data_IF_594156045509
#
_entry.id   IF_594156045509
#
_cell.length_a   1.000
_cell.length_b   1.000
_cell.length_c   1.000
_cell.angle_alpha   90.00
_cell.angle_beta   90.00
_cell.angle_gamma   90.00
#
_symmetry.space_group_name_H-M   'P 1'
#
loop_
_entity.id
_entity.type
_entity.pdbx_description
1 polymer ?
#
# COMPACT_ATOMS: atom_id res chain seq x y z
N UNK A 1 -17.75 -6.13 0.31
CA UNK A 1 -17.73 -6.62 -0.72
C UNK A 1 -16.31 -6.82 -1.45
N UNK A 2 -15.83 -7.57 -2.26
CA UNK A 2 -14.22 -7.50 -2.47
C UNK A 2 -14.26 -7.02 -3.74
N UNK A 3 -13.55 -5.67 -4.36
CA UNK A 3 -13.67 -5.00 -5.80
C UNK A 3 -12.52 -5.53 -6.30
N UNK A 4 -12.78 -5.71 -8.16
CA UNK A 4 -11.61 -6.07 -8.71
C UNK A 4 -11.64 -5.61 -10.28
N UNK A 5 -10.72 -5.31 -10.50
CA UNK A 5 -10.49 -4.83 -12.23
C UNK A 5 -9.66 -5.58 -12.92
N UNK A 6 -10.18 -5.70 -13.73
CA UNK A 6 -9.62 -7.08 -14.80
C UNK A 6 -8.68 -6.44 -16.19
N UNK A 7 -7.95 -6.95 -16.17
CA UNK A 7 -7.23 -6.11 -17.39
C UNK A 7 -6.62 -7.40 -18.45
N UNK A 8 -7.33 -8.30 -19.49
CA UNK A 8 -6.83 -8.88 -20.43
C UNK A 8 -7.53 -8.62 -21.46
N UNK A 9 -6.34 -8.49 -22.65
CA UNK A 9 -7.02 -8.58 -24.49
C UNK A 9 -7.51 -9.32 -24.64
N UNK A 10 -7.61 -10.93 -24.46
CA UNK A 10 -8.40 -11.64 -24.97
C UNK A 10 -9.93 -11.76 -24.21
N UNK A 11 -10.63 -11.17 -25.49
CA UNK A 11 -12.18 -10.86 -24.64
C UNK A 11 -12.81 -11.96 -24.43
N UNK A 12 -12.83 -13.18 -24.75
CA UNK A 12 -13.10 -14.11 -23.79
C UNK A 12 -12.57 -14.88 -22.45
N UNK A 13 -11.69 -14.19 -22.39
CA UNK A 13 -10.76 -15.01 -21.24
C UNK A 13 -11.20 -13.82 -20.43
N UNK A 14 -11.29 -12.64 -20.68
CA UNK A 14 -11.81 -11.71 -20.12
C UNK A 14 -13.21 -11.40 -19.49
N UNK A 15 -14.36 -12.20 -20.44
CA UNK A 15 -15.54 -12.57 -19.65
C UNK A 15 -15.81 -13.39 -19.21
N UNK A 16 -15.10 -14.68 -19.27
CA UNK A 16 -15.15 -16.13 -18.34
C UNK A 16 -14.42 -15.35 -16.97
N UNK A 17 -13.88 -14.74 -16.56
CA UNK A 17 -12.81 -13.86 -15.54
C UNK A 17 -13.63 -13.19 -14.94
N UNK A 18 -14.84 -12.60 -15.16
CA UNK A 18 -15.40 -11.54 -14.67
C UNK A 18 -16.44 -12.74 -14.53
N UNK A 19 -17.41 -13.31 -15.06
CA UNK A 19 -18.49 -14.74 -14.71
C UNK A 19 -18.08 -15.01 -13.78
N UNK A 20 -16.85 -15.79 -13.44
CA UNK A 20 -16.33 -16.81 -12.27
C UNK A 20 -16.26 -15.68 -11.61
N UNK A 21 -15.61 -14.68 -11.50
CA UNK A 21 -15.35 -13.69 -10.02
C UNK A 21 -16.86 -13.15 -9.53
N UNK A 22 -17.73 -12.85 -10.69
CA UNK A 22 -19.09 -12.35 -10.14
C UNK A 22 -20.01 -13.93 -9.42
N UNK A 23 -19.66 -14.88 -10.02
CA UNK A 23 -20.10 -16.12 -9.44
C UNK A 23 -20.09 -16.55 -8.19
N UNK A 24 -19.04 -15.85 -7.56
CA UNK A 24 -18.06 -16.34 -6.11
C UNK A 24 -18.47 -15.27 -6.04
N UNK A 25 -18.95 -13.86 -5.59
CA UNK A 25 -19.28 -12.92 -5.19
C UNK A 25 -18.52 -11.54 -4.67
N UNK A 26 -17.44 -11.74 -5.97
CA UNK A 26 -16.67 -10.83 -5.97
C UNK A 26 -17.32 -9.49 -7.05
N UNK A 27 -17.34 -8.47 -6.90
CA UNK A 27 -17.34 -6.79 -7.60
C UNK A 27 -16.38 -6.65 -8.49
N UNK A 28 -17.11 -6.71 -9.81
CA UNK A 28 -15.83 -6.61 -11.04
C UNK A 28 -16.59 -4.64 -11.66
N UNK A 29 -15.69 -3.81 -11.34
CA UNK A 29 -15.68 -2.62 -10.74
C UNK A 29 -15.48 -1.71 -12.04
N UNK A 30 -14.21 -2.64 -13.29
CA UNK A 30 -13.77 -2.26 -13.97
C UNK A 30 -13.10 -3.32 -14.67
N UNK A 31 -13.23 -3.29 -16.37
CA UNK A 31 -12.68 -4.26 -16.85
C UNK A 31 -11.66 -3.77 -18.56
N UNK A 32 -10.81 -3.71 -19.06
CA UNK A 32 -9.92 -3.60 -19.92
C UNK A 32 -9.06 -4.69 -20.68
N UNK A 33 -8.65 -4.44 -21.91
CA UNK A 33 -7.86 -5.33 -22.81
C UNK A 33 -6.73 -4.04 -23.02
N UNK A 34 -6.24 -3.27 -22.41
CA UNK A 34 -5.67 -2.29 -22.61
C UNK A 34 -4.34 -2.33 -21.08
N UNK A 35 -3.26 -2.44 -21.07
CA UNK A 35 -2.69 -1.96 -19.96
C UNK A 35 -2.61 -0.64 -19.73
N UNK A 36 -2.19 0.20 -20.50
CA UNK A 36 -2.58 1.93 -20.79
C UNK A 36 -3.69 2.21 -19.65
N UNK A 37 -4.72 1.65 -19.92
CA UNK A 37 -6.39 2.09 -19.60
C UNK A 37 -6.43 1.50 -17.62
N UNK A 38 -5.36 0.37 -17.34
CA UNK A 38 -5.78 0.00 -16.21
C UNK A 38 -5.53 0.91 -15.08
N UNK A 39 -4.29 1.71 -14.97
CA UNK A 39 -4.11 2.77 -14.31
C UNK A 39 -5.29 4.02 -13.97
N UNK A 40 -5.89 4.15 -14.96
CA UNK A 40 -7.14 5.17 -14.95
C UNK A 40 -8.26 4.32 -14.16
N UNK A 41 -8.59 3.24 -14.55
CA UNK A 41 -9.56 2.04 -13.94
C UNK A 41 -9.62 2.12 -12.06
N UNK A 42 -8.17 1.72 -11.78
CA UNK A 42 -7.93 1.57 -10.48
C UNK A 42 -8.04 3.26 -9.52
N UNK A 43 -7.61 4.63 -10.35
CA UNK A 43 -7.34 5.14 -9.91
C UNK A 43 -9.29 6.02 -9.41
N UNK A 44 -10.01 5.75 -10.31
CA UNK A 44 -10.92 5.56 -10.45
C UNK A 44 -11.95 5.14 -9.34
N UNK A 45 -11.68 3.76 -9.32
CA UNK A 45 -12.22 2.62 -8.47
C UNK A 45 -12.15 1.85 -7.00
N UNK A 46 -10.72 2.70 -6.74
CA UNK A 46 -9.68 2.08 -6.05
C UNK A 46 -9.91 0.33 -5.51
N UNK A 47 -10.18 -0.22 -6.44
CA UNK A 47 -10.23 -1.72 -6.58
C UNK A 47 -9.03 -2.10 -5.20
N UNK A 48 -9.96 -3.35 -3.91
CA UNK A 48 -9.10 -4.25 -3.39
C UNK A 48 -8.24 -5.30 -4.12
N UNK A 49 -8.69 -5.77 -5.21
CA UNK A 49 -7.28 -6.35 -6.53
C UNK A 49 -7.21 -5.94 -8.11
N UNK A 50 -6.45 -6.45 -8.37
CA UNK A 50 -6.22 -6.22 -9.99
C UNK A 50 -5.58 -7.41 -10.32
N UNK A 51 -6.70 -8.16 -11.49
CA UNK A 51 -5.90 -9.05 -12.32
C UNK A 51 -5.64 -8.20 -13.83
N UNK A 52 -4.43 -8.97 -13.76
CA UNK A 52 -3.62 -8.44 -15.28
C UNK A 52 -2.83 -9.12 -16.03
N UNK A 53 -3.06 -9.46 -17.21
CA UNK A 53 -2.57 -10.05 -17.99
C UNK A 53 -0.74 -9.43 -18.31
N UNK A 54 0.19 -9.94 -18.55
CA UNK A 54 1.56 -9.93 -18.81
C UNK A 54 1.42 -9.11 -19.70
N UNK A 55 1.14 -9.36 -21.06
CA UNK A 55 1.30 -9.56 -22.61
C UNK A 55 0.27 -8.42 -22.72
N UNK A 56 -0.35 -7.31 -23.22
CA UNK A 56 -1.22 -6.51 -23.59
C UNK A 56 -1.14 -5.55 -24.45
N UNK A 57 -1.54 -4.70 -25.31
CA UNK A 57 -1.32 -3.71 -25.84
C UNK A 57 -1.44 -2.63 -25.27
N UNK A 58 -0.52 -1.82 -25.50
CA UNK A 58 -0.17 -0.43 -24.40
C UNK A 58 0.92 -0.67 -23.59
N UNK A 59 0.78 -0.54 -22.01
CA UNK A 59 1.54 -0.96 -21.32
C UNK A 59 1.55 -2.81 -20.93
N UNK A 60 2.65 -2.87 -20.74
CA UNK A 60 3.53 -4.07 -20.27
C UNK A 60 2.43 -4.43 -18.67
N UNK A 61 2.03 -5.62 -18.34
CA UNK A 61 1.26 -5.71 -17.05
C UNK A 61 2.05 -5.99 -15.90
N UNK A 62 3.79 -6.49 -16.16
CA UNK A 62 4.35 -6.35 -15.32
C UNK A 62 4.94 -4.46 -14.72
N UNK A 63 4.78 -3.95 -15.87
CA UNK A 63 5.29 -2.44 -15.33
C UNK A 63 3.90 -1.79 -14.77
N UNK A 64 2.96 -2.16 -15.20
CA UNK A 64 1.36 -2.17 -14.35
C UNK A 64 1.58 -2.66 -13.00
N UNK A 65 1.62 -3.96 -12.81
CA UNK A 65 1.98 -4.66 -11.62
C UNK A 65 2.62 -3.74 -10.52
N UNK A 66 3.95 -3.10 -10.62
CA UNK A 66 5.12 -2.42 -10.05
C UNK A 66 4.50 -0.94 -9.77
N UNK A 67 3.69 -0.05 -11.20
CA UNK A 67 2.76 0.96 -10.89
C UNK A 67 1.87 1.26 -10.03
N UNK A 68 1.17 -0.26 -9.81
CA UNK A 68 0.14 0.20 -8.85
C UNK A 68 0.35 -0.03 -7.43
N UNK A 69 1.83 -1.17 -6.94
CA UNK A 69 2.45 -1.19 -5.77
C UNK A 69 3.24 -0.26 -5.58
N UNK A 70 3.37 0.51 -6.16
CA UNK A 70 3.93 1.92 -5.53
C UNK A 70 3.05 2.72 -5.11
N UNK A 71 1.74 3.12 -5.89
CA UNK A 71 1.37 4.15 -5.87
C UNK A 71 -0.26 4.24 -5.22
N UNK A 72 -0.78 2.89 -5.61
CA UNK A 72 -2.10 2.20 -4.86
C UNK A 72 -2.38 1.21 -3.91
N UNK A 73 -3.33 1.36 -3.41
CA UNK A 73 -3.58 0.38 -2.23
C UNK A 73 -4.36 -0.96 -2.88
N UNK A 74 -4.01 -1.58 -3.70
CA UNK A 74 -4.19 -2.62 -4.27
C UNK A 74 -3.65 -3.94 -4.21
N UNK A 75 -3.95 -5.18 -4.12
CA UNK A 75 -3.00 -5.93 -4.76
C UNK A 75 -3.24 -6.62 -6.16
N UNK A 76 -2.01 -7.27 -6.85
CA UNK A 76 -2.47 -7.72 -7.69
C UNK A 76 -1.72 -9.22 -8.31
N UNK A 77 -2.67 -9.33 -9.16
CA UNK A 77 -2.31 -11.25 -9.44
C UNK A 77 -2.01 -10.81 -11.02
N UNK A 78 -0.75 -11.70 -11.43
CA UNK A 78 -0.66 -11.74 -12.97
C UNK A 78 -1.52 -12.97 -13.27
N UNK A 79 -2.12 -12.74 -14.76
CA UNK A 79 -2.03 -13.34 -15.73
C UNK A 79 -0.63 -13.79 -16.93
N UNK A 80 -1.00 -15.01 -17.00
CA UNK A 80 -0.02 -15.31 -17.90
C UNK A 80 0.37 -16.93 -18.90
N UNK A 81 0.73 -16.59 -20.35
CA UNK A 81 0.47 -18.14 -20.79
C UNK A 81 2.18 -18.97 -20.81
N UNK A 82 2.83 -18.03 -20.61
CA UNK A 82 4.43 -18.51 -19.43
C UNK A 82 4.99 -18.80 -18.30
N UNK A 83 5.04 -19.93 -18.12
CA UNK A 83 5.77 -20.27 -16.56
C UNK A 83 7.32 -20.45 -16.62
N UNK A 84 7.99 -18.75 -17.21
CA UNK A 84 9.15 -18.99 -17.40
C UNK A 84 9.88 -18.51 -16.08
N UNK A 85 10.87 -18.69 -15.57
CA UNK A 85 11.46 -18.39 -14.29
C UNK A 85 11.95 -17.07 -14.67
N UNK A 86 12.00 -16.75 -15.39
CA UNK A 86 12.71 -15.04 -15.52
C UNK A 86 11.58 -14.04 -15.07
N UNK A 87 9.86 -14.50 -15.84
CA UNK A 87 9.00 -14.04 -15.60
C UNK A 87 8.46 -13.80 -14.15
N UNK A 88 8.60 -14.62 -13.29
CA UNK A 88 8.68 -14.86 -11.65
C UNK A 88 9.26 -13.76 -11.10
N UNK A 89 10.39 -14.11 -11.87
CA UNK A 89 11.63 -13.19 -10.63
C UNK A 89 11.36 -11.88 -10.93
N UNK A 90 10.86 -11.32 -12.16
CA UNK A 90 10.15 -9.71 -12.32
C UNK A 90 8.69 -9.49 -11.89
N UNK A 91 8.20 -10.44 -11.46
CA UNK A 91 6.50 -10.51 -11.38
C UNK A 91 7.12 -10.13 -9.59
N UNK A 92 7.84 -11.16 -8.64
CA UNK A 92 7.89 -10.87 -7.12
C UNK A 92 8.61 -9.54 -7.55
N UNK A 93 9.98 -8.97 -8.31
CA UNK A 93 10.35 -7.19 -8.15
C UNK A 93 9.24 -6.33 -8.74
N UNK A 94 8.51 -6.89 -9.39
CA UNK A 94 7.26 -6.19 -9.24
C UNK A 94 6.11 -5.48 -8.19
N UNK A 95 6.33 -6.38 -7.34
CA UNK A 95 5.26 -6.47 -5.95
C UNK A 95 4.37 -7.51 -6.53
N UNK A 96 3.92 -8.08 -7.29
CA UNK A 96 3.05 -9.13 -7.54
C UNK A 96 2.67 -10.15 -6.49
N UNK A 97 1.55 -10.48 -5.73
CA UNK A 97 1.13 -10.77 -4.61
C UNK A 97 0.95 -12.98 -5.49
N UNK A 98 0.26 -12.53 -6.81
CA UNK A 98 -0.18 -13.68 -7.16
C UNK A 98 -0.01 -14.19 -8.59
N UNK A 99 0.46 -15.17 -8.76
CA UNK A 99 0.90 -15.69 -10.36
C UNK A 99 -0.08 -17.08 -10.81
N UNK A 100 -0.95 -16.45 -11.79
CA UNK A 100 -1.74 -17.98 -12.75
C UNK A 100 -1.35 -17.87 -14.33
N UNK A 101 -1.07 -19.55 -14.39
CA UNK A 101 -0.87 -20.08 -15.57
C UNK A 101 -2.03 -20.16 -16.63
N UNK A 102 -1.98 -19.44 -17.33
CA UNK A 102 -3.43 -20.23 -18.68
C UNK A 102 -3.13 -21.23 -19.36
N UNK A 103 -3.56 -21.95 -19.60
CA UNK A 103 -5.14 -22.17 -19.00
C UNK A 103 -5.30 -22.43 -17.42
N UNK A 104 -6.16 -21.65 -16.83
CA UNK A 104 -6.63 -21.83 -15.30
C UNK A 104 -8.43 -21.94 -15.38
N UNK A 105 -8.41 -23.01 -14.52
CA UNK A 105 -9.46 -23.24 -13.82
C UNK A 105 -10.14 -22.01 -12.58
N UNK A 106 -11.50 -22.22 -12.03
CA UNK A 106 -11.94 -21.44 -11.26
C UNK A 106 -11.66 -22.18 -9.77
N UNK A 107 -11.05 -23.47 -9.62
CA UNK A 107 -10.14 -23.78 -8.53
C UNK A 107 -8.66 -23.36 -8.14
N UNK A 108 -8.25 -22.66 -9.71
CA UNK A 108 -7.19 -21.88 -9.17
C UNK A 108 -6.77 -20.02 -9.38
N UNK A 109 -7.86 -20.08 -9.71
CA UNK A 109 -8.53 -18.19 -9.51
C UNK A 109 -8.45 -17.96 -8.44
N UNK A 110 -9.78 -18.52 -8.11
CA UNK A 110 -10.35 -18.46 -6.07
C UNK A 110 -9.39 -18.40 -5.36
N UNK A 111 -8.59 -19.18 -5.16
CA UNK A 111 -7.59 -19.72 -3.70
C UNK A 111 -6.46 -18.49 -4.31
N UNK A 112 -6.27 -17.68 -5.43
CA UNK A 112 -5.30 -17.23 -5.56
C UNK A 112 -5.66 -16.29 -5.19
N UNK A 113 -6.97 -15.53 -5.57
CA UNK A 113 -7.73 -14.16 -5.11
C UNK A 113 -7.13 -13.86 -3.76
N UNK A 114 -8.05 -14.95 -3.57
CA UNK A 114 -7.89 -15.04 -1.54
C UNK A 114 -6.62 -14.50 -1.24
N UNK A 115 -5.85 -15.79 -1.53
CA UNK A 115 -4.48 -15.53 -1.03
C UNK A 115 -3.73 -14.01 -1.02
N UNK A 116 -3.72 -13.53 -2.26
CA UNK A 116 -3.25 -11.98 -2.60
C UNK A 116 -3.94 -11.07 -1.99
N UNK A 117 -5.50 -11.08 -2.16
CA UNK A 117 -5.83 -10.03 -0.95
C UNK A 117 -5.88 -10.51 0.86
N UNK A 118 -5.43 -11.45 1.09
CA UNK A 118 -5.01 -11.59 2.38
C UNK A 118 -3.39 -11.65 2.51
N UNK A 119 -2.14 -11.25 2.02
CA UNK A 119 -1.10 -11.26 1.68
C UNK A 119 -1.20 -9.53 1.70
N UNK A 120 -1.64 -8.89 0.97
CA UNK A 120 -1.98 -7.56 0.92
C UNK A 120 -2.20 -6.99 2.03
N UNK A 121 -3.30 -7.37 2.58
CA UNK A 121 -3.61 -6.55 3.84
C UNK A 121 -2.69 -7.12 5.20
N UNK A 122 -2.15 -8.13 5.25
CA UNK A 122 -1.02 -8.64 6.17
C UNK A 122 0.49 -7.20 6.02
N UNK A 123 0.35 -7.38 4.85
CA UNK A 123 1.70 -6.00 4.41
C UNK A 123 1.33 -4.67 4.64
N UNK A 124 -0.29 -4.71 4.73
CA UNK A 124 -0.48 -3.16 4.63
C UNK A 124 -0.06 -2.80 5.86
N UNK A 125 -0.72 -3.80 7.30
CA UNK A 125 -0.58 -3.68 8.53
C UNK A 125 0.58 -3.64 8.88
N UNK A 126 1.53 -4.39 8.49
CA UNK A 126 3.00 -4.83 9.04
C UNK A 126 3.74 -3.11 8.48
N UNK A 127 3.06 -2.91 7.03
CA UNK A 127 3.89 -1.41 7.08
C UNK A 127 3.68 -0.09 7.95
N UNK A 128 1.75 -0.01 8.12
CA UNK A 128 0.98 0.82 8.73
C UNK A 128 1.66 0.80 10.38
N UNK A 129 2.17 -0.11 10.76
CA UNK A 129 2.85 -0.58 12.18
C UNK A 129 3.56 -0.03 12.43
N UNK A 130 5.07 0.26 10.93
CA UNK A 130 6.02 0.91 11.25
C UNK A 130 6.39 2.21 10.67
N UNK A 131 5.39 2.70 10.06
CA UNK A 131 5.04 3.68 9.89
C UNK A 131 5.13 4.47 11.18
N UNK A 132 4.31 3.95 12.34
CA UNK A 132 3.76 4.36 13.24
C UNK A 132 4.80 4.56 14.36
N UNK A 133 5.22 3.58 14.39
CA UNK A 133 6.87 3.56 15.22
C UNK A 133 7.82 4.31 14.60
N UNK A 134 7.99 4.50 13.15
CA UNK A 134 8.94 5.51 12.71
C UNK A 134 8.29 7.19 13.22
N UNK A 135 7.20 6.98 12.97
CA UNK A 135 7.12 8.93 13.42
C UNK A 135 6.96 8.91 15.07
N UNK A 136 6.38 7.89 16.08
CA UNK A 136 6.59 8.07 17.37
C UNK A 136 8.32 8.23 17.79
N UNK A 137 9.15 7.52 16.94
CA UNK A 137 10.66 7.79 17.33
C UNK A 137 10.85 9.08 17.34
N UNK A 138 10.49 9.86 16.04
CA UNK A 138 10.83 10.99 15.60
C UNK A 138 10.25 12.16 16.59
N UNK A 139 8.48 11.68 17.01
CA UNK A 139 8.56 12.57 18.21
C UNK A 139 9.15 12.68 19.42
N UNK A 140 9.45 11.62 19.42
CA UNK A 140 10.94 11.31 21.01
C UNK A 140 11.89 12.20 20.80
N UNK A 141 12.74 11.78 19.67
CA UNK A 141 13.62 12.59 19.59
C UNK A 141 13.61 13.72 19.68
N UNK A 142 12.16 14.78 19.16
CA UNK A 142 12.42 16.07 18.94
C UNK A 142 11.86 16.52 20.51
N UNK A 143 11.57 15.58 21.37
CA UNK A 143 10.55 16.12 23.00
C UNK A 143 11.95 15.76 23.72
N UNK A 144 12.56 14.64 23.02
CA UNK A 144 14.31 14.86 23.97
C UNK A 144 14.93 16.26 23.55
N UNK A 145 15.23 16.13 22.46
CA UNK A 145 16.38 17.59 21.80
C UNK A 145 15.76 18.55 22.93
N UNK A 146 14.29 18.53 22.80
CA UNK A 146 13.70 20.22 23.34
C UNK A 146 13.68 19.94 24.95
N UNK A 147 13.81 19.05 25.72
CA UNK A 147 14.31 18.78 27.05
C UNK A 147 15.28 19.18 27.24
N UNK A 148 16.68 18.29 26.66
CA UNK A 148 18.47 18.98 26.93
C UNK A 148 18.38 20.53 26.44
N UNK A 149 17.82 21.29 25.57
CA UNK A 149 17.64 22.47 25.59
C UNK A 149 17.58 23.34 26.85
N UNK A 150 16.46 23.22 27.46
CA UNK A 150 15.89 23.46 28.53
C UNK A 150 16.55 23.18 29.64
N UNK A 151 17.14 22.08 30.06
CA UNK A 151 17.94 21.73 30.94
C UNK A 151 19.60 22.62 30.85
N UNK A 152 20.19 22.65 29.63
CA UNK A 152 20.93 23.89 29.62
C UNK A 152 21.18 24.84 29.31
N UNK A 153 19.69 25.56 29.37
CA UNK A 153 19.66 27.10 28.90
C UNK A 153 18.96 27.47 30.05
N UNK A 154 18.23 26.59 30.39
CA UNK A 154 17.10 27.27 31.46
C UNK A 154 17.42 26.61 33.22
N UNK A 155 18.27 25.39 32.97
CA UNK A 155 19.38 24.94 33.87
C UNK A 155 17.94 24.01 34.81
N UNK A 156 17.01 23.32 33.98
CA UNK A 156 15.92 22.35 34.56
C UNK A 156 16.36 21.14 34.51
N UNK A 157 15.82 20.37 35.61
CA UNK A 157 16.04 18.87 35.70
C UNK A 157 15.52 18.24 34.92
N UNK A 158 15.72 17.30 34.12
CA UNK A 158 15.11 16.16 33.16
C UNK A 158 13.53 16.40 33.51
N UNK A 159 13.19 15.97 34.70
CA UNK A 159 12.03 16.09 35.13
C UNK A 159 10.62 16.96 34.86
N UNK A 160 11.44 17.94 35.67
CA UNK A 160 10.99 19.74 35.20
C UNK A 160 11.10 19.67 34.00
N UNK A 161 11.80 19.66 32.99
CA UNK A 161 11.94 20.31 31.45
C UNK A 161 11.02 19.25 30.71
N UNK A 162 10.77 17.74 30.89
CA UNK A 162 9.55 17.25 30.70
C UNK A 162 8.31 17.62 31.01
N UNK A 163 7.95 17.97 32.32
CA UNK A 163 7.04 18.52 32.98
C UNK A 163 6.22 20.19 32.42
N UNK A 164 7.32 20.84 32.00
CA UNK A 164 7.07 22.32 31.45
C UNK A 164 6.78 21.81 29.94
N UNK A 165 7.29 20.86 28.86
CA UNK A 165 7.17 20.75 27.85
C UNK A 165 5.19 20.31 28.01
N UNK A 166 4.89 19.30 28.89
CA UNK A 166 3.65 18.81 29.16
C UNK A 166 2.80 19.72 29.44
N UNK A 167 3.02 20.73 30.30
CA UNK A 167 1.89 21.12 31.23
C UNK A 167 1.68 22.54 30.02
N UNK A 168 2.47 22.83 29.29
CA UNK A 168 2.82 24.07 27.92
C UNK A 168 1.38 23.44 27.29
N UNK A 169 1.57 22.12 26.75
CA UNK A 169 0.86 21.66 25.74
C UNK A 169 -0.68 21.48 25.95
N UNK A 170 -0.43 21.21 27.20
CA UNK A 170 -1.85 20.72 28.09
C UNK A 170 -2.95 22.29 27.45
N UNK A 171 -2.12 23.27 28.38
CA UNK A 171 -2.71 24.51 28.13
C UNK A 171 -2.98 25.29 26.96
N UNK A 172 -1.74 24.98 26.21
CA UNK A 172 -2.02 25.70 24.62
C UNK A 172 -2.93 25.04 24.03
N UNK A 173 -3.54 23.17 24.42
CA UNK A 173 -4.04 22.43 23.65
C UNK A 173 -3.40 22.41 22.25
N UNK A 174 -2.47 21.58 22.19
CA UNK A 174 -0.89 21.25 21.11
C UNK A 174 -0.67 19.92 22.08
N UNK A 175 0.16 19.48 20.75
CA UNK A 175 0.75 18.50 21.04
C UNK A 175 1.90 19.05 21.53
N UNK A 176 3.10 17.46 22.16
CA UNK A 176 3.47 17.71 22.86
C UNK A 176 5.39 18.01 21.25
N UNK A 177 4.83 17.63 20.39
CA UNK A 177 5.60 17.27 19.32
C UNK A 177 5.87 19.13 18.85
N UNK A 178 4.44 19.54 18.95
CA UNK A 178 4.17 21.32 18.21
C UNK A 178 5.45 22.20 19.18
N UNK A 179 4.91 22.03 20.73
CA UNK A 179 5.27 22.46 21.69
C UNK A 179 7.17 22.47 21.48
N UNK A 180 7.46 21.26 21.64
CA UNK A 180 8.97 21.31 21.89
C UNK A 180 9.54 21.54 20.39
N UNK A 181 9.04 21.31 19.30
CA UNK A 181 9.30 21.79 17.72
C UNK A 181 9.68 23.61 18.00
N UNK A 182 8.33 24.34 18.60
CA UNK A 182 8.23 25.84 19.04
C UNK A 182 9.70 26.35 20.13
N UNK A 183 9.89 25.44 20.70
CA UNK A 183 10.76 25.91 21.70
C UNK A 183 12.38 25.49 21.16
N UNK A 184 12.54 24.68 19.99
CA UNK A 184 13.68 24.29 19.66
C UNK A 184 14.07 25.28 18.21
N UNK A 185 12.66 26.06 18.25
CA UNK A 185 12.64 27.16 16.54
C UNK A 185 13.26 28.68 17.50
N UNK A 186 12.03 28.65 18.38
CA UNK A 186 12.74 30.17 19.33
C UNK A 186 14.64 30.37 19.62
N UNK A 187 15.31 29.02 19.42
CA UNK A 187 16.58 28.82 19.79
C UNK A 187 17.67 29.03 18.69
N UNK A 188 16.98 29.80 17.53
CA UNK A 188 17.96 30.57 16.54
C UNK A 188 18.02 31.56 16.50
#
# INVERSE_FOLDING_TARGET
MTTVVIAEDEAIIRLDLKETLESEGYEVVGDTGRGDHVLDLVAEHDPDIVIVDIKMPGLDGLEVAKRISNSHDAAVIVLTAFSQRDLIDRAVEAGVLGYLVKPFQKSDLIPAVEVACARHREIKEITGKAETFAERLETRKVIDKAKSFLMNEKGLSEEDAFRFIQTTAMDGRESMLEVSTKILNESQ
#
